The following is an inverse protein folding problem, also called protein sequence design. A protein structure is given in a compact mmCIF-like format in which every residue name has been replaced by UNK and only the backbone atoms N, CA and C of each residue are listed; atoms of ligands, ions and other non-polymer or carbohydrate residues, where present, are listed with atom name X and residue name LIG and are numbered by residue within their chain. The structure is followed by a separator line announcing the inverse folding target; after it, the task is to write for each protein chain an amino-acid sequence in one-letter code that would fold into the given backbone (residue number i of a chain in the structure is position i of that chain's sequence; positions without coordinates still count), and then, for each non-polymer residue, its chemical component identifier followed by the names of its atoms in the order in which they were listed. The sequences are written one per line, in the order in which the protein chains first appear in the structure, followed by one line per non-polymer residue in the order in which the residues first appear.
data_IF_155317732110
#
_entry.id   IF_155317732110
#
_cell.length_a   1.000
_cell.length_b   1.000
_cell.length_c   1.000
_cell.angle_alpha   90.00
_cell.angle_beta   90.00
_cell.angle_gamma   90.00
#
_symmetry.space_group_name_H-M   'P 1'
#
loop_
_entity.id
_entity.type
_entity.pdbx_description
1 polymer ?
#
# COMPACT_ATOMS: atom_id res chain seq x y z
N UNK A 1 -26.64 -27.98 -5.96
CA UNK A 1 -25.91 -27.29 -4.70
C UNK A 1 -26.22 -26.03 -4.72
N UNK A 2 -26.63 -25.23 -3.43
CA UNK A 2 -27.61 -24.13 -3.73
C UNK A 2 -26.97 -23.05 -3.66
N UNK A 3 -26.41 -22.01 -4.24
CA UNK A 3 -25.73 -21.04 -4.48
C UNK A 3 -26.12 -20.04 -2.96
N UNK A 4 -27.52 -19.89 -3.18
CA UNK A 4 -28.49 -18.80 -1.86
C UNK A 4 -27.71 -19.51 -0.42
N UNK A 5 -27.82 -21.07 -0.35
CA UNK A 5 -27.21 -21.33 0.64
C UNK A 5 -25.88 -21.36 1.15
N UNK A 6 -25.46 -20.68 0.61
CA UNK A 6 -23.62 -20.02 1.06
C UNK A 6 -23.40 -19.27 1.82
N UNK A 7 -22.45 -19.21 2.69
CA UNK A 7 -22.39 -17.61 4.05
C UNK A 7 -21.46 -16.75 2.72
N UNK A 8 -21.89 -15.56 2.84
CA UNK A 8 -21.90 -14.17 2.39
C UNK A 8 -20.66 -14.19 2.04
N UNK A 9 -19.61 -14.73 3.18
CA UNK A 9 -17.93 -14.72 3.05
C UNK A 9 -17.55 -15.32 1.57
N UNK A 10 -18.49 -16.43 1.23
CA UNK A 10 -17.77 -17.38 -0.22
C UNK A 10 -18.52 -16.61 -1.52
N UNK A 11 -19.68 -16.03 -1.07
CA UNK A 11 -19.72 -15.47 -1.88
C UNK A 11 -19.60 -13.90 -2.28
N UNK A 12 -19.14 -13.11 -1.73
CA UNK A 12 -18.13 -12.49 -1.61
C UNK A 12 -16.51 -12.43 -2.48
N UNK A 13 -16.03 -13.82 -2.08
CA UNK A 13 -15.44 -14.29 -2.61
C UNK A 13 -15.44 -14.52 -4.34
N UNK A 14 -16.56 -15.13 -4.35
CA UNK A 14 -17.09 -15.41 -5.65
C UNK A 14 -16.96 -14.09 -6.39
N UNK A 15 -17.62 -13.31 -6.23
CA UNK A 15 -17.66 -11.87 -7.04
C UNK A 15 -16.43 -11.18 -7.05
N UNK A 16 -15.04 -11.49 -5.77
CA UNK A 16 -14.08 -10.87 -6.42
C UNK A 16 -13.36 -11.47 -7.41
N UNK A 17 -13.65 -12.53 -7.92
CA UNK A 17 -13.13 -13.47 -9.00
C UNK A 17 -13.74 -13.35 -10.36
N UNK A 18 -14.60 -12.63 -10.52
CA UNK A 18 -15.55 -11.96 -11.60
C UNK A 18 -15.26 -10.39 -11.89
N UNK A 19 -15.22 -10.56 -13.16
CA UNK A 19 -15.09 -9.46 -13.94
C UNK A 19 -16.02 -8.55 -14.22
N UNK A 20 -16.25 -6.99 -14.36
CA UNK A 20 -17.23 -6.40 -14.28
C UNK A 20 -18.56 -6.55 -15.04
N UNK A 21 -17.94 -7.03 -16.39
CA UNK A 21 -19.42 -7.83 -17.26
C UNK A 21 -20.33 -8.83 -16.72
N UNK A 22 -19.47 -9.69 -16.06
CA UNK A 22 -20.29 -11.15 -15.56
C UNK A 22 -21.48 -10.34 -14.59
N UNK A 23 -20.43 -9.88 -13.39
CA UNK A 23 -21.27 -8.89 -12.23
C UNK A 23 -22.59 -8.20 -12.74
N UNK A 24 -22.38 -7.41 -13.81
CA UNK A 24 -23.57 -6.70 -13.98
C UNK A 24 -24.71 -7.49 -15.14
N UNK A 25 -24.20 -8.74 -15.09
CA UNK A 25 -25.20 -9.62 -15.79
C UNK A 25 -25.76 -10.45 -14.93
N UNK A 26 -25.25 -10.73 -13.79
CA UNK A 26 -25.55 -11.45 -12.20
C UNK A 26 -26.51 -10.32 -12.04
N UNK A 27 -26.66 -9.35 -11.98
CA UNK A 27 -27.66 -8.75 -10.90
C UNK A 27 -29.42 -8.21 -11.46
N UNK A 28 -28.85 -8.55 -12.90
CA UNK A 28 -30.26 -8.54 -13.88
C UNK A 28 -30.89 -10.06 -13.52
N UNK A 29 -30.17 -11.06 -12.67
CA UNK A 29 -30.77 -12.28 -12.60
C UNK A 29 -31.73 -12.19 -11.42
N UNK A 30 -31.75 -11.43 -10.33
CA UNK A 30 -32.83 -11.41 -9.20
C UNK A 30 -32.24 -10.46 -8.39
N UNK A 31 -33.05 -10.32 -7.60
CA UNK A 31 -32.66 -8.80 -6.31
C UNK A 31 -31.66 -9.17 -5.79
N UNK A 32 -31.99 -10.89 -5.10
CA UNK A 32 -30.93 -10.88 -3.99
C UNK A 32 -29.08 -11.16 -4.62
N UNK A 33 -29.07 -11.32 -6.61
CA UNK A 33 -27.80 -10.82 -6.91
C UNK A 33 -27.52 -9.64 -7.04
N UNK A 34 -28.38 -8.53 -7.39
CA UNK A 34 -28.47 -7.34 -6.71
C UNK A 34 -28.07 -6.98 -5.71
N UNK A 35 -28.30 -7.09 -4.94
CA UNK A 35 -28.03 -6.64 -3.42
C UNK A 35 -26.99 -7.38 -3.02
N UNK A 36 -26.59 -8.46 -3.76
CA UNK A 36 -24.81 -8.83 -3.11
C UNK A 36 -23.94 -8.47 -4.16
N UNK A 37 -24.67 -8.08 -5.61
CA UNK A 37 -23.45 -7.60 -6.44
C UNK A 37 -23.22 -5.81 -5.76
N UNK A 38 -24.04 -4.71 -5.52
CA UNK A 38 -24.20 -3.73 -4.87
C UNK A 38 -23.44 -3.44 -3.26
N UNK A 39 -23.45 -4.56 -2.55
CA UNK A 39 -23.08 -4.17 -1.78
C UNK A 39 -21.69 -5.42 -1.35
N UNK A 40 -21.29 -5.65 -2.55
CA UNK A 40 -19.77 -5.95 -2.82
C UNK A 40 -19.01 -4.47 -3.48
N UNK A 41 -17.96 -4.70 -3.18
CA UNK A 41 -16.93 -3.20 -3.50
C UNK A 41 -16.66 -3.32 -4.73
N UNK A 42 -17.19 -2.29 -5.27
CA UNK A 42 -17.01 -1.72 -6.86
C UNK A 42 -16.08 -2.31 -8.06
N UNK A 43 -14.91 -2.79 -7.49
CA UNK A 43 -14.34 -3.82 -8.18
C UNK A 43 -12.67 -4.04 -6.65
N UNK A 44 -12.71 -5.50 -6.67
CA UNK A 44 -11.74 -6.11 -6.17
C UNK A 44 -10.62 -5.60 -7.35
N UNK A 45 -9.46 -4.95 -6.66
CA UNK A 45 -8.10 -5.38 -7.53
C UNK A 45 -7.33 -5.84 -7.16
N UNK A 46 -6.58 -6.93 -7.32
CA UNK A 46 -5.32 -7.57 -6.72
C UNK A 46 -4.54 -6.59 -6.34
N UNK A 47 -3.93 -5.92 -7.25
CA UNK A 47 -2.74 -4.77 -7.15
C UNK A 47 -3.35 -3.56 -7.54
N UNK A 48 -2.74 -2.50 -6.93
CA UNK A 48 -2.79 -1.14 -6.56
C UNK A 48 -1.99 -0.32 -6.70
N UNK A 49 -1.57 0.82 -7.18
CA UNK A 49 -0.18 1.45 -6.82
C UNK A 49 -0.58 3.24 -7.14
N UNK A 50 0.36 3.78 -6.21
CA UNK A 50 0.14 5.40 -6.29
C UNK A 50 1.88 5.63 -6.35
N UNK A 51 1.85 6.28 -7.47
CA UNK A 51 3.30 6.91 -7.54
C UNK A 51 3.65 8.18 -8.31
N UNK A 52 4.66 8.74 -8.36
CA UNK A 52 5.27 10.32 -8.78
C UNK A 52 5.20 9.62 -10.26
N UNK A 53 5.08 10.62 -11.15
CA UNK A 53 4.71 9.77 -12.98
C UNK A 53 6.54 10.15 -13.03
N UNK A 54 6.81 11.26 -12.31
CA UNK A 54 8.29 11.59 -12.62
C UNK A 54 9.37 11.80 -11.57
N UNK A 55 9.34 10.67 -10.64
CA UNK A 55 10.21 10.49 -9.68
C UNK A 55 11.39 11.39 -9.36
N UNK A 56 11.96 11.84 -10.46
CA UNK A 56 13.27 13.07 -10.50
C UNK A 56 12.97 14.17 -11.09
N UNK A 57 11.46 14.58 -11.05
CA UNK A 57 11.47 16.22 -11.41
C UNK A 57 10.39 16.38 -10.06
N UNK A 58 11.08 17.58 -8.93
CA UNK A 58 11.06 18.18 -8.22
C UNK A 58 9.10 19.12 -8.80
N UNK A 59 9.03 19.31 -9.86
CA UNK A 59 8.35 20.05 -9.97
C UNK A 59 7.10 19.63 -10.75
N UNK A 60 6.84 18.06 -10.79
CA UNK A 60 5.88 17.27 -11.04
C UNK A 60 5.49 16.90 -10.04
N UNK A 61 3.49 17.26 -9.97
CA UNK A 61 3.31 16.89 -8.73
C UNK A 61 2.14 15.94 -9.35
N UNK A 62 2.40 14.83 -10.69
CA UNK A 62 1.61 14.28 -11.37
C UNK A 62 1.81 12.72 -10.67
N UNK A 63 0.65 11.96 -10.12
CA UNK A 63 0.35 11.00 -9.80
C UNK A 63 0.30 9.73 -11.01
N UNK A 64 1.05 9.00 -11.21
CA UNK A 64 0.45 7.68 -11.96
C UNK A 64 -0.09 7.05 -11.03
N UNK A 65 -0.81 6.31 -11.38
CA UNK A 65 -1.93 5.69 -10.42
C UNK A 65 -2.47 4.25 -11.48
N UNK A 66 -2.15 3.09 -10.88
CA UNK A 66 -2.72 1.50 -11.57
C UNK A 66 -3.27 0.68 -10.84
N UNK A 67 -4.69 0.42 -11.46
CA UNK A 67 -6.14 0.05 -10.51
C UNK A 67 -5.79 -1.67 -11.63
N UNK A 68 -4.91 -2.62 -11.13
CA UNK A 68 -4.75 -3.91 -12.09
C UNK A 68 -4.19 -3.50 -12.86
N UNK A 69 -4.70 -3.87 -13.99
CA UNK A 69 -4.20 -3.38 -15.21
C UNK A 69 -4.17 -2.20 -15.96
N UNK A 70 -5.32 -1.05 -14.96
CA UNK A 70 -5.53 0.15 -15.71
C UNK A 70 -4.35 1.06 -15.51
N UNK A 71 -3.60 1.96 -15.74
CA UNK A 71 -3.01 2.85 -15.59
C UNK A 71 -3.71 4.83 -15.96
N UNK A 72 -3.47 4.90 -14.84
CA UNK A 72 -4.24 6.66 -15.13
C UNK A 72 -3.42 7.40 -14.83
N UNK A 73 -2.95 8.22 -16.45
CA UNK A 73 -1.73 9.17 -16.28
C UNK A 73 -2.45 10.58 -15.86
N UNK A 74 -1.36 11.40 -14.91
CA UNK A 74 -2.16 12.55 -14.77
C UNK A 74 -2.18 13.49 -15.72
N UNK A 75 -3.64 14.21 -15.89
CA UNK A 75 -3.57 15.54 -16.94
C UNK A 75 -5.23 15.49 -17.15
N UNK A 76 -6.07 14.70 -16.86
CA UNK A 76 -7.29 15.27 -16.35
C UNK A 76 -8.09 14.40 -15.42
N UNK A 77 -8.24 14.83 -14.41
CA UNK A 77 -9.30 14.61 -12.87
C UNK A 77 -10.31 13.89 -13.89
N UNK A 78 -11.25 14.18 -14.90
CA UNK A 78 -12.01 14.00 -15.52
C UNK A 78 -12.37 12.41 -16.05
N UNK A 79 -11.05 11.98 -16.31
CA UNK A 79 -10.71 10.43 -16.55
C UNK A 79 -10.98 9.52 -15.42
N UNK A 80 -10.07 9.47 -14.34
CA UNK A 80 -10.87 9.37 -12.86
C UNK A 80 -11.89 9.24 -12.00
N UNK A 81 -12.23 10.62 -12.19
CA UNK A 81 -13.58 10.70 -11.22
C UNK A 81 -14.45 10.37 -12.50
N UNK A 82 -15.12 9.82 -13.51
CA UNK A 82 -15.70 9.73 -14.56
C UNK A 82 -15.59 8.32 -13.94
N UNK A 83 -14.41 7.77 -13.81
CA UNK A 83 -14.33 5.78 -13.36
C UNK A 83 -14.96 5.88 -12.22
N UNK A 84 -15.01 6.77 -11.10
CA UNK A 84 -14.74 6.72 -10.03
C UNK A 84 -16.46 6.75 -9.52
N UNK A 85 -17.00 7.64 -10.12
CA UNK A 85 -18.20 7.48 -10.38
C UNK A 85 -19.07 6.59 -10.82
N UNK A 86 -18.77 6.21 -11.43
CA UNK A 86 -19.65 4.98 -12.72
C UNK A 86 -19.56 3.82 -11.26
N UNK A 87 -17.66 3.42 -10.94
CA UNK A 87 -18.30 2.47 -9.80
C UNK A 87 -18.55 2.64 -8.90
N UNK A 88 -18.88 3.68 -7.74
CA UNK A 88 -19.34 4.24 -6.61
C UNK A 88 -20.85 3.88 -7.17
N UNK A 89 -21.84 4.30 -8.42
CA UNK A 89 -22.77 4.24 -8.38
C UNK A 89 -23.41 2.46 -8.45
N UNK A 90 -22.28 1.63 -9.27
CA UNK A 90 -22.74 0.24 -9.03
C UNK A 90 -22.39 -0.58 -7.93
N UNK A 91 -21.69 -0.15 -7.05
CA UNK A 91 -21.24 -0.80 -5.83
C UNK A 91 -20.94 0.16 -4.63
N UNK A 92 -20.57 -0.35 -3.90
CA UNK A 92 -20.16 0.30 -2.23
C UNK A 92 -19.13 0.75 -2.18
N UNK A 93 -17.93 0.95 -2.92
CA UNK A 93 -16.49 1.44 -3.08
C UNK A 93 -15.34 0.13 -3.45
N UNK A 94 -14.42 1.04 -3.39
CA UNK A 94 -13.16 0.25 -4.24
C UNK A 94 -11.98 -0.68 -3.00
N UNK A 95 -11.79 -1.62 -3.31
CA UNK A 95 -11.16 -2.20 -2.38
C UNK A 95 -9.99 -2.60 -3.04
N UNK A 96 -8.51 -2.46 -2.73
CA UNK A 96 -7.25 -3.42 -3.30
C UNK A 96 -7.02 -4.37 -2.23
N UNK A 97 -6.63 -5.64 -3.66
CA UNK A 97 -6.19 -6.69 -2.32
C UNK A 97 -4.47 -6.25 -1.67
N UNK A 98 -4.11 -5.28 -2.88
CA UNK A 98 -2.62 -5.14 -2.04
C UNK A 98 -2.52 -3.78 -2.99
N UNK A 99 -1.62 -2.96 -1.80
CA UNK A 99 -1.59 -1.42 -2.83
C UNK A 99 -0.89 -0.77 -2.02
N UNK A 100 0.31 0.15 -3.22
CA UNK A 100 1.72 0.12 -3.02
C UNK A 100 1.70 1.61 -3.28
N UNK A 101 2.31 2.37 -2.28
CA UNK A 101 2.67 3.84 -1.97
C UNK A 101 4.23 4.08 -2.51
N UNK A 102 4.38 4.72 -3.55
CA UNK A 102 5.66 5.21 -4.36
C UNK A 102 5.42 6.49 -3.60
N UNK A 103 6.45 6.78 -2.11
CA UNK A 103 6.38 8.63 -1.98
C UNK A 103 7.15 8.91 -2.39
N UNK A 104 6.67 10.33 -2.17
CA UNK A 104 7.99 11.62 -2.89
C UNK A 104 8.10 12.33 -2.15
N UNK A 105 9.21 12.99 -2.13
CA UNK A 105 9.52 14.31 -1.33
C UNK A 105 9.07 15.35 -1.34
N UNK A 106 8.10 15.83 -2.33
CA UNK A 106 7.16 16.77 -2.38
C UNK A 106 6.58 17.23 -1.43
N UNK A 107 6.06 18.23 -1.24
CA UNK A 107 5.27 18.57 -0.30
C UNK A 107 3.67 18.84 -0.38
N UNK A 108 3.59 18.84 -1.69
CA UNK A 108 2.20 18.54 -2.18
C UNK A 108 1.58 17.47 -2.51
N UNK A 109 2.39 16.38 -2.28
CA UNK A 109 2.50 14.66 -2.17
C UNK A 109 1.11 14.42 -0.61
N UNK A 110 1.69 14.54 0.26
CA UNK A 110 0.86 13.88 1.68
C UNK A 110 -0.74 13.77 1.50
N UNK A 111 -0.92 15.93 1.76
CA UNK A 111 -2.47 16.03 1.71
C UNK A 111 -3.20 15.19 0.49
N UNK A 112 -2.87 15.20 -0.41
CA UNK A 112 -3.48 14.45 -1.90
C UNK A 112 -3.99 13.17 -1.36
N UNK A 113 -2.74 12.52 -1.09
CA UNK A 113 -2.68 11.51 -1.28
C UNK A 113 -3.41 10.16 0.51
N UNK A 114 -3.77 11.14 1.25
CA UNK A 114 -4.45 11.57 2.23
C UNK A 114 -5.92 11.72 2.10
N UNK A 115 -6.25 12.70 1.18
CA UNK A 115 -7.85 13.16 0.78
C UNK A 115 -7.97 11.37 -0.50
N UNK A 116 -7.41 11.55 -1.60
CA UNK A 116 -7.47 10.53 -2.28
C UNK A 116 -7.68 8.83 -1.70
N UNK A 117 -6.70 8.32 -0.67
CA UNK A 117 -6.78 7.15 0.50
C UNK A 117 -8.39 6.96 0.80
N UNK A 118 -9.36 7.87 1.34
CA UNK A 118 -10.35 8.03 1.97
C UNK A 118 -11.18 7.44 1.09
N UNK A 119 -10.79 7.21 -0.12
CA UNK A 119 -11.98 7.08 -1.49
C UNK A 119 -12.04 5.32 -1.28
N UNK A 120 -10.78 4.51 -0.76
CA UNK A 120 -10.48 3.17 -0.88
C UNK A 120 -10.46 2.34 0.09
N UNK A 121 -10.63 1.46 0.31
CA UNK A 121 -10.44 -0.03 1.70
C UNK A 121 -8.74 -0.39 0.68
N UNK A 122 -7.80 -1.56 1.80
CA UNK A 122 -7.10 -1.95 1.13
C UNK A 122 -7.20 -3.23 2.46
N UNK A 123 -6.86 -4.72 1.39
CA UNK A 123 -6.44 -5.53 2.68
C UNK A 123 -4.48 -5.81 2.59
N UNK A 124 -4.08 -5.35 2.31
CA UNK A 124 -2.26 -5.11 2.20
C UNK A 124 -2.08 -3.47 1.85
N UNK A 125 -1.30 -2.84 2.47
CA UNK A 125 -0.75 -1.61 2.31
C UNK A 125 0.81 -1.75 2.39
N UNK A 126 1.30 -1.22 1.00
CA UNK A 126 3.04 -1.66 1.20
C UNK A 126 3.37 0.40 0.77
N UNK A 127 4.36 0.54 1.70
CA UNK A 127 5.14 1.67 1.72
C UNK A 127 7.06 1.11 1.41
N UNK A 128 7.14 2.21 0.37
CA UNK A 128 8.53 2.12 -0.08
C UNK A 128 8.93 3.60 0.19
N UNK A 129 10.48 3.02 1.50
CA UNK A 129 10.43 4.77 1.78
C UNK A 129 12.15 4.55 1.42
N UNK A 130 12.53 5.71 1.40
CA UNK A 130 14.19 5.58 0.92
C UNK A 130 14.46 7.40 1.31
N UNK A 131 13.69 7.92 2.23
CA UNK A 131 14.06 9.36 2.81
C UNK A 131 13.15 9.41 4.24
N UNK A 132 13.75 10.35 4.80
CA UNK A 132 13.12 10.62 6.08
C UNK A 132 11.79 11.10 6.03
N UNK A 133 11.38 12.40 4.81
CA UNK A 133 10.38 12.72 4.55
C UNK A 133 9.28 11.75 4.44
N UNK A 134 9.85 10.71 3.29
CA UNK A 134 8.72 9.27 3.47
C UNK A 134 8.42 8.41 4.56
N UNK A 135 9.49 8.84 5.06
CA UNK A 135 9.33 7.92 6.26
C UNK A 135 7.99 8.40 7.28
N UNK A 136 7.91 9.64 7.32
CA UNK A 136 6.72 10.60 7.88
C UNK A 136 5.42 10.27 7.40
N UNK A 137 5.66 10.99 6.37
CA UNK A 137 4.41 10.38 5.50
C UNK A 137 3.93 9.05 5.24
N UNK A 138 4.49 7.99 5.24
CA UNK A 138 4.11 6.59 5.63
C UNK A 138 3.39 6.31 6.57
N UNK A 139 4.42 6.74 7.73
CA UNK A 139 3.57 6.60 9.27
C UNK A 139 2.03 7.53 9.12
N UNK A 140 1.66 8.19 8.76
CA UNK A 140 0.69 9.22 9.03
C UNK A 140 -0.17 8.37 7.53
N UNK A 141 0.05 7.93 6.42
CA UNK A 141 -0.76 6.78 5.63
C UNK A 141 -1.35 5.91 6.41
N UNK A 142 -0.74 4.89 7.07
CA UNK A 142 -0.51 3.76 7.68
C UNK A 142 -1.43 4.05 8.89
N UNK A 143 -1.56 4.81 9.62
CA UNK A 143 -3.17 5.28 10.22
C UNK A 143 -4.11 5.42 9.66
N UNK A 144 -4.88 5.34 8.36
CA UNK A 144 -5.61 5.66 7.77
C UNK A 144 -6.33 4.43 7.33
N UNK A 145 -5.51 3.17 7.72
CA UNK A 145 -5.86 1.55 7.55
C UNK A 145 -5.51 1.11 8.47
N UNK A 146 -5.95 1.09 9.66
CA UNK A 146 -5.92 0.64 10.80
C UNK A 146 -6.26 -1.25 10.92
N UNK A 147 -7.07 -1.56 10.10
CA UNK A 147 -7.62 -3.08 9.61
C UNK A 147 -6.71 -3.62 8.41
N UNK A 148 -5.99 -3.37 7.83
CA UNK A 148 -5.12 -3.51 6.98
C UNK A 148 -4.07 -4.42 7.41
N UNK A 149 -3.56 -5.11 6.80
CA UNK A 149 -1.43 -5.29 6.75
C UNK A 149 -0.87 -4.43 6.34
N UNK A 150 0.51 -4.47 7.06
CA UNK A 150 0.70 -2.86 6.72
C UNK A 150 2.22 -3.99 6.33
N UNK A 151 2.62 -3.67 5.23
CA UNK A 151 4.55 -3.77 4.93
C UNK A 151 5.27 -2.25 4.70
N UNK A 152 6.01 -2.30 5.03
CA UNK A 152 7.32 -0.98 5.13
C UNK A 152 8.67 -1.59 4.51
N UNK A 153 8.89 -0.88 3.25
CA UNK A 153 10.42 -1.21 3.13
C UNK A 153 11.34 0.25 3.20
N UNK A 154 12.39 -0.15 4.35
CA UNK A 154 13.53 0.95 4.61
C UNK A 154 13.98 0.86 4.05
N UNK A 155 14.47 1.74 2.04
CA UNK A 155 15.68 1.35 1.94
C UNK A 155 16.38 3.20 2.16
N UNK A 156 16.51 3.35 3.57
CA UNK A 156 16.78 4.54 4.15
C UNK A 156 18.32 4.15 5.19
N UNK A 157 18.92 4.69 5.76
CA UNK A 157 19.03 4.13 6.95
C UNK A 157 18.76 4.59 8.25
N UNK A 158 17.54 4.36 8.55
CA UNK A 158 16.60 4.88 10.13
C UNK A 158 17.86 4.88 10.93
N UNK A 159 17.57 6.02 12.13
CA UNK A 159 17.97 6.03 13.35
C UNK A 159 16.99 5.65 14.62
N UNK A 160 17.81 4.93 15.37
CA UNK A 160 17.18 3.93 16.74
C UNK A 160 15.98 4.52 16.88
N UNK A 161 15.84 6.31 16.91
CA UNK A 161 14.47 6.94 17.30
C UNK A 161 13.44 6.40 15.84
N UNK A 162 13.76 6.31 14.93
CA UNK A 162 12.82 5.97 13.64
C UNK A 162 12.63 4.65 14.14
N UNK A 163 13.47 3.66 14.01
CA UNK A 163 13.44 2.33 14.33
C UNK A 163 12.01 1.91 15.64
N UNK A 164 12.49 3.00 16.92
CA UNK A 164 11.74 3.13 17.64
C UNK A 164 10.41 3.26 17.71
N UNK A 165 9.63 4.27 17.00
CA UNK A 165 8.55 4.97 16.09
C UNK A 165 7.80 4.39 15.91
N UNK A 166 8.22 3.25 15.29
CA UNK A 166 7.35 2.44 13.86
C UNK A 166 6.30 1.46 15.22
N UNK A 167 5.00 1.80 14.58
CA UNK A 167 3.95 0.96 14.94
C UNK A 167 4.51 -0.69 14.84
N UNK A 168 3.25 -1.54 15.57
CA UNK A 168 3.24 -2.99 14.65
C UNK A 168 3.08 -2.83 13.39
N UNK A 169 3.50 -4.16 12.90
CA UNK A 169 2.85 -4.30 11.07
C UNK A 169 3.24 -5.65 10.86
N UNK A 170 2.76 -6.12 10.05
CA UNK A 170 3.09 -7.23 9.27
C UNK A 170 4.20 -7.67 8.85
N UNK A 171 5.00 -6.72 8.44
CA UNK A 171 5.97 -7.18 7.44
C UNK A 171 7.10 -5.82 7.58
N UNK A 172 8.25 -5.96 8.26
CA UNK A 172 9.02 -5.22 8.19
C UNK A 172 10.38 -5.55 7.44
N UNK A 173 11.33 -4.51 6.80
CA UNK A 173 11.86 -4.80 5.77
C UNK A 173 13.12 -3.97 6.08
N UNK A 174 14.02 -3.89 6.29
CA UNK A 174 15.31 -2.82 6.50
C UNK A 174 16.11 -3.17 5.23
N UNK A 175 16.63 -2.14 4.01
CA UNK A 175 17.49 -2.69 3.05
C UNK A 175 18.86 -1.83 2.97
N UNK A 176 19.42 -2.27 2.77
CA UNK A 176 20.13 -1.10 1.92
C UNK A 176 20.35 -0.10 1.08
N UNK A 177 20.28 0.78 1.25
CA UNK A 177 19.58 2.11 0.34
C UNK A 177 19.66 2.09 -1.56
N UNK A 178 18.62 2.09 -1.84
CA UNK A 178 19.06 2.15 -3.65
C UNK A 178 20.45 2.69 -3.93
N UNK A 179 20.25 3.72 -3.76
CA UNK A 179 21.92 4.80 -4.29
C UNK A 179 23.26 4.32 -3.79
N UNK A 180 22.68 3.44 -2.88
CA UNK A 180 24.04 2.41 -2.21
C UNK A 180 24.43 0.74 -2.90
N UNK A 181 23.66 0.79 -3.84
CA UNK A 181 23.06 -0.50 -4.59
C UNK A 181 24.12 -0.15 -5.99
N UNK A 182 24.35 0.50 -6.27
CA UNK A 182 25.18 0.95 -7.33
C UNK A 182 26.17 1.68 -7.12
N UNK A 183 27.72 0.75 -7.76
CA UNK A 183 28.72 0.85 -7.43
C UNK A 183 29.59 0.83 -6.29
N UNK A 184 29.70 -0.78 -6.48
CA UNK A 184 30.55 -1.70 -5.68
C UNK A 184 31.71 -1.24 -4.90
N UNK A 185 32.25 -0.37 -3.98
CA UNK A 185 33.63 -0.46 -3.57
C UNK A 185 33.34 -0.82 -2.20
N UNK A 186 34.50 -2.01 -1.95
CA UNK A 186 34.36 -2.93 -0.91
C UNK A 186 34.83 -1.80 0.50
N UNK A 187 35.19 -1.05 0.14
CA UNK A 187 35.87 0.07 1.75
C UNK A 187 34.51 0.77 2.57
N UNK A 188 33.55 0.67 1.94
CA UNK A 188 32.49 1.40 2.77
C UNK A 188 31.61 0.88 3.47
N UNK A 189 31.73 0.61 4.86
CA UNK A 189 30.73 0.10 5.99
C UNK A 189 29.60 0.29 5.83
N UNK A 190 28.64 -0.27 4.90
CA UNK A 190 27.14 0.27 4.73
C UNK A 190 26.29 0.03 5.41
N UNK A 191 26.07 -0.62 6.34
CA UNK A 191 25.25 -1.55 7.28
C UNK A 191 24.76 -0.65 8.08
N UNK A 192 23.19 -1.20 8.20
CA UNK A 192 22.43 -0.10 9.33
C UNK A 192 22.65 -0.80 10.81
N UNK A 193 23.62 0.06 11.83
CA UNK A 193 23.73 -0.38 12.74
C UNK A 193 22.77 -0.33 14.14
N UNK A 194 22.06 -1.45 14.45
CA UNK A 194 21.06 -1.52 15.63
C UNK A 194 21.90 -2.29 16.73
N UNK A 195 21.38 -1.64 17.98
CA UNK A 195 21.52 -2.43 18.83
C UNK A 195 21.02 -3.72 19.63
N UNK A 196 21.59 -4.51 20.07
CA UNK A 196 20.63 -5.98 20.57
C UNK A 196 19.64 -5.98 20.62
N UNK A 197 19.17 -4.74 21.95
CA UNK A 197 17.90 -4.68 22.54
C UNK A 197 17.07 -4.21 21.90
N UNK A 198 17.27 -3.24 20.80
CA UNK A 198 16.46 -2.50 19.38
C UNK A 198 16.34 -3.94 18.46
N UNK A 199 16.85 -4.65 18.13
CA UNK A 199 16.58 -6.10 17.51
C UNK A 199 15.74 -6.95 18.08
N UNK A 200 15.70 -7.33 19.36
CA UNK A 200 14.96 -8.09 19.72
C UNK A 200 13.31 -7.32 20.12
N UNK A 201 13.43 -5.99 20.27
CA UNK A 201 12.05 -5.50 20.41
C UNK A 201 11.41 -5.21 18.64
N UNK A 202 12.09 -5.02 17.98
CA UNK A 202 11.64 -4.91 16.36
C UNK A 202 11.22 -6.47 16.02
N UNK A 203 11.79 -7.44 16.88
CA UNK A 203 11.17 -9.16 16.48
C UNK A 203 10.40 -9.39 17.17
N UNK A 204 9.84 -8.55 18.54
CA UNK A 204 8.83 -9.10 19.13
C UNK A 204 7.47 -8.33 18.73
N UNK A 205 7.67 -7.19 18.15
CA UNK A 205 6.43 -6.35 17.54
C UNK A 205 5.89 -6.66 16.30
N UNK A 206 6.98 -7.07 15.36
CA UNK A 206 6.52 -6.97 13.93
C UNK A 206 6.63 -8.59 13.52
N UNK A 207 5.55 -9.11 12.98
CA UNK A 207 4.86 -10.53 12.57
C UNK A 207 6.34 -11.22 11.57
N UNK A 208 6.64 -10.62 10.57
CA UNK A 208 8.04 -10.52 10.01
C UNK A 208 9.17 -9.51 9.95
N UNK A 209 9.95 -9.93 10.12
CA UNK A 209 10.91 -9.18 10.35
C UNK A 209 12.10 -9.37 9.15
N UNK A 210 12.83 -8.84 8.05
CA UNK A 210 13.27 -8.94 7.43
C UNK A 210 14.77 -7.69 7.39
N UNK A 211 16.15 -7.71 7.23
CA UNK A 211 17.17 -7.70 7.59
C UNK A 211 18.08 -7.75 6.49
N UNK A 212 18.42 -6.77 5.57
CA UNK A 212 19.34 -6.33 4.67
C UNK A 212 20.46 -5.68 5.11
N UNK A 213 21.95 -6.22 5.30
CA UNK A 213 23.09 -5.60 5.53
C UNK A 213 22.83 -4.85 6.79
N UNK A 214 22.55 -5.16 8.03
CA UNK A 214 22.70 -5.00 9.32
C UNK A 214 23.26 -5.84 10.15
N UNK A 215 24.11 -4.53 10.90
CA UNK A 215 25.32 -4.75 11.93
C UNK A 215 24.19 -5.07 13.75
N UNK A 216 24.61 -5.95 14.24
CA UNK A 216 23.87 -5.99 15.72
C UNK A 216 25.48 -5.60 16.48
N UNK A 217 25.30 -4.44 17.21
CA UNK A 217 26.16 -4.35 18.28
C UNK A 217 25.39 -4.82 19.81
N UNK A 218 26.94 -5.39 20.02
CA UNK A 218 26.39 -6.16 21.31
C UNK A 218 26.56 -5.10 22.87
N UNK A 219 26.82 -3.90 22.30
CA UNK A 219 27.33 -2.48 23.66
C UNK A 219 25.98 -2.09 23.86
N UNK A 220 25.87 -1.97 25.27
CA UNK A 220 25.08 -1.10 25.65
C UNK A 220 25.52 0.35 25.59
N UNK A 221 24.99 1.15 24.98
CA UNK A 221 25.06 2.61 24.48
C UNK A 221 24.66 3.00 25.92
#
# INVERSE_FOLDING_TARGET
MDIFSLPEVFLNMLMRTMNIKDRLNIRLTCRFFDQLVANSHAGFFDVGMIANAFPNDPRTVSYCRHFGLRKFHDSREAGLEKFLDLRNRLFSGITFGCWEFRLSDTELALPFLLEFSEKFKAEKVIFQVDTKQQFQSALELVAKFPESKVMMDLGLRPSTEQLRSLPPMDELQITTPARERIGFSPSYNRATRITRDLFFKLLAIHRNLYLDNVEINSRRI
#
